data_IF_617900847823
#
_entry.id   IF_617900847823
#
_cell.length_a   1.000
_cell.length_b   1.000
_cell.length_c   1.000
_cell.angle_alpha   90.00
_cell.angle_beta   90.00
_cell.angle_gamma   90.00
#
_symmetry.space_group_name_H-M   'P 1'
#
loop_
_entity.id
_entity.type
_entity.pdbx_description
1 polymer ?
2 non-polymer ?
3 non-polymer ?
4 non-polymer ?
#
# COMPACT_ATOMS: atom_id res chain seq x y z
N UNK A 3 -25.88 -19.34 23.08
CA UNK A 3 -25.77 -20.79 23.09
C UNK A 3 -24.71 -21.33 24.04
N UNK A 4 -24.99 -22.48 24.64
CA UNK A 4 -24.08 -23.15 25.57
C UNK A 4 -22.78 -23.56 24.87
N UNK A 5 -22.71 -23.34 23.57
CA UNK A 5 -21.54 -23.60 22.74
C UNK A 5 -21.07 -22.35 22.01
N UNK A 6 -22.03 -21.53 21.53
CA UNK A 6 -21.69 -20.22 20.99
C UNK A 6 -20.85 -19.41 21.96
N UNK A 7 -21.04 -19.62 23.26
CA UNK A 7 -20.18 -19.01 24.27
C UNK A 7 -18.91 -19.81 24.48
N UNK A 8 -18.91 -21.10 24.15
CA UNK A 8 -17.65 -21.83 24.16
C UNK A 8 -16.85 -21.56 22.90
N UNK A 9 -17.51 -21.17 21.81
CA UNK A 9 -16.80 -20.81 20.58
C UNK A 9 -16.22 -19.40 20.67
N UNK A 10 -16.94 -18.50 21.35
CA UNK A 10 -16.43 -17.15 21.52
C UNK A 10 -15.26 -17.12 22.49
N UNK A 11 -15.36 -17.82 23.61
CA UNK A 11 -14.22 -17.80 24.52
C UNK A 11 -13.04 -18.56 23.97
N UNK A 12 -13.17 -19.19 22.80
CA UNK A 12 -12.02 -19.75 22.07
C UNK A 12 -11.45 -18.65 21.17
N UNK A 13 -12.26 -18.20 20.22
CA UNK A 13 -11.83 -17.17 19.27
C UNK A 13 -11.33 -15.94 20.01
N UNK A 14 -12.13 -15.41 20.92
CA UNK A 14 -11.72 -14.19 21.60
C UNK A 14 -10.60 -14.42 22.62
N UNK A 15 -10.13 -15.65 22.75
CA UNK A 15 -9.11 -15.95 23.75
C UNK A 15 -7.74 -15.48 23.29
N UNK A 16 -6.88 -15.22 24.27
CA UNK A 16 -5.52 -14.81 23.96
C UNK A 16 -4.79 -15.87 23.16
N UNK A 17 -4.76 -17.11 23.65
CA UNK A 17 -3.96 -18.15 23.01
C UNK A 17 -4.30 -18.31 21.54
N UNK A 18 -5.58 -18.17 21.18
CA UNK A 18 -6.01 -18.35 19.80
C UNK A 18 -5.49 -17.24 18.91
N UNK A 19 -5.66 -15.98 19.32
CA UNK A 19 -5.13 -14.87 18.55
C UNK A 19 -3.61 -14.85 18.60
N UNK A 20 -3.02 -15.13 19.76
CA UNK A 20 -1.55 -15.28 19.79
C UNK A 20 -1.10 -16.51 19.01
N UNK A 21 -1.95 -17.51 18.83
CA UNK A 21 -1.53 -18.66 18.03
C UNK A 21 -1.36 -18.28 16.57
N UNK A 22 -2.33 -17.57 16.01
CA UNK A 22 -2.20 -17.23 14.59
C UNK A 22 -1.19 -16.12 14.39
N UNK A 23 -0.68 -15.50 15.46
CA UNK A 23 0.47 -14.62 15.30
C UNK A 23 1.75 -15.43 15.19
N UNK A 24 1.84 -16.57 15.86
CA UNK A 24 2.97 -17.46 15.64
C UNK A 24 2.86 -18.16 14.30
N UNK A 25 1.63 -18.36 13.79
CA UNK A 25 1.45 -18.89 12.45
C UNK A 25 1.63 -17.84 11.38
N UNK A 26 1.57 -16.55 11.74
CA UNK A 26 1.94 -15.51 10.79
C UNK A 26 3.46 -15.48 10.60
N UNK A 27 4.20 -15.45 11.71
CA UNK A 27 5.66 -15.30 11.66
C UNK A 27 6.30 -16.55 11.09
N UNK A 28 5.78 -17.74 11.41
CA UNK A 28 6.27 -18.95 10.75
C UNK A 28 6.07 -18.92 9.24
N UNK A 29 5.00 -18.26 8.78
CA UNK A 29 4.72 -18.17 7.35
C UNK A 29 5.58 -17.11 6.68
N UNK A 30 5.86 -16.01 7.37
CA UNK A 30 6.68 -14.97 6.77
C UNK A 30 8.13 -15.37 6.57
N UNK A 31 8.67 -16.19 7.48
CA UNK A 31 9.99 -16.78 7.23
C UNK A 31 9.94 -17.70 6.02
N UNK A 32 8.84 -18.43 5.84
CA UNK A 32 8.69 -19.38 4.74
C UNK A 32 8.68 -18.68 3.39
N UNK A 33 7.90 -17.60 3.28
CA UNK A 33 7.94 -16.74 2.11
C UNK A 33 9.34 -16.23 1.87
N UNK A 34 10.07 -15.93 2.93
CA UNK A 34 11.43 -15.46 2.76
C UNK A 34 12.31 -16.51 2.11
N UNK A 35 12.33 -17.71 2.67
CA UNK A 35 13.16 -18.78 2.12
C UNK A 35 12.70 -19.17 0.73
N UNK A 36 11.38 -19.18 0.50
CA UNK A 36 10.85 -19.64 -0.78
C UNK A 36 11.36 -18.85 -1.97
N UNK A 37 11.88 -17.63 -1.76
CA UNK A 37 12.48 -16.90 -2.87
C UNK A 37 13.83 -17.47 -3.24
N UNK A 38 14.51 -18.10 -2.28
CA UNK A 38 15.77 -18.78 -2.55
C UNK A 38 15.56 -19.92 -3.54
N UNK A 39 16.47 -20.05 -4.51
CA UNK A 39 16.38 -21.17 -5.43
C UNK A 39 16.95 -22.45 -4.81
N UNK A 40 18.08 -22.32 -4.11
CA UNK A 40 18.64 -23.46 -3.36
C UNK A 40 17.64 -24.04 -2.37
N UNK A 41 17.07 -23.21 -1.49
CA UNK A 41 16.10 -23.74 -0.53
C UNK A 41 14.97 -24.45 -1.26
N UNK A 42 14.51 -23.90 -2.37
CA UNK A 42 13.33 -24.43 -3.04
C UNK A 42 13.58 -25.78 -3.68
N UNK A 43 14.83 -26.05 -4.12
CA UNK A 43 15.12 -27.34 -4.73
C UNK A 43 15.07 -28.46 -3.69
N UNK A 44 15.57 -28.19 -2.49
CA UNK A 44 15.56 -29.19 -1.43
C UNK A 44 14.22 -29.20 -0.70
N UNK A 45 13.99 -28.19 0.14
CA UNK A 45 12.85 -28.11 1.03
C UNK A 45 11.62 -27.54 0.34
N UNK A 46 11.56 -27.61 -0.99
CA UNK A 46 10.41 -27.04 -1.68
C UNK A 46 9.10 -27.69 -1.26
N UNK A 47 9.10 -29.03 -1.19
CA UNK A 47 7.88 -29.78 -0.96
C UNK A 47 7.28 -29.45 0.40
N UNK A 48 8.02 -29.76 1.49
CA UNK A 48 7.59 -29.39 2.84
C UNK A 48 6.89 -28.05 2.84
N UNK A 49 7.61 -27.07 2.32
CA UNK A 49 7.15 -25.71 2.18
C UNK A 49 5.79 -25.67 1.50
N UNK A 50 5.72 -26.00 0.21
CA UNK A 50 4.43 -25.91 -0.46
C UNK A 50 3.36 -26.72 0.25
N UNK A 51 3.74 -27.81 0.91
CA UNK A 51 2.82 -28.51 1.80
C UNK A 51 2.47 -27.62 3.00
N UNK A 52 3.49 -27.03 3.62
CA UNK A 52 3.27 -26.12 4.74
C UNK A 52 2.31 -25.01 4.35
N UNK A 53 2.43 -24.49 3.13
CA UNK A 53 1.60 -23.36 2.69
C UNK A 53 0.11 -23.73 2.60
N UNK A 54 -0.20 -24.99 2.28
CA UNK A 54 -1.59 -25.45 2.28
C UNK A 54 -2.12 -25.69 3.69
N UNK A 55 -1.24 -26.12 4.61
CA UNK A 55 -1.65 -26.33 6.00
C UNK A 55 -2.19 -25.03 6.59
N UNK A 56 -1.50 -23.92 6.33
CA UNK A 56 -1.91 -22.65 6.90
C UNK A 56 -3.20 -22.15 6.26
N UNK A 57 -3.31 -22.26 4.94
CA UNK A 57 -4.44 -21.58 4.31
C UNK A 57 -5.76 -22.23 4.73
N UNK A 58 -5.77 -23.54 4.98
CA UNK A 58 -6.95 -24.13 5.59
C UNK A 58 -7.09 -23.70 7.04
N UNK A 59 -5.98 -23.55 7.77
CA UNK A 59 -6.05 -23.05 9.14
C UNK A 59 -6.70 -21.69 9.19
N UNK A 60 -6.35 -20.81 8.26
CA UNK A 60 -6.91 -19.47 8.31
C UNK A 60 -8.36 -19.49 7.85
N UNK A 61 -8.65 -20.23 6.78
CA UNK A 61 -10.03 -20.35 6.36
C UNK A 61 -10.89 -21.03 7.42
N UNK A 62 -10.32 -21.98 8.18
CA UNK A 62 -10.94 -22.42 9.43
C UNK A 62 -11.25 -21.21 10.29
N UNK A 63 -10.20 -20.46 10.67
CA UNK A 63 -10.35 -19.37 11.61
C UNK A 63 -11.14 -18.19 11.05
N UNK A 64 -11.03 -17.92 9.74
CA UNK A 64 -11.84 -16.84 9.21
C UNK A 64 -13.30 -17.27 9.21
N UNK A 65 -13.55 -18.58 9.16
CA UNK A 65 -14.92 -19.08 9.26
C UNK A 65 -15.40 -19.01 10.71
N UNK A 66 -14.58 -19.47 11.64
CA UNK A 66 -14.93 -19.42 13.05
C UNK A 66 -15.27 -18.00 13.47
N UNK A 67 -14.34 -17.07 13.27
CA UNK A 67 -14.53 -15.71 13.77
C UNK A 67 -15.56 -14.93 12.96
N UNK A 68 -15.90 -15.34 11.73
CA UNK A 68 -17.05 -14.72 11.09
C UNK A 68 -18.34 -15.26 11.68
N UNK A 69 -18.33 -16.49 12.19
CA UNK A 69 -19.48 -17.02 12.90
C UNK A 69 -19.65 -16.33 14.26
N UNK A 70 -18.57 -16.30 15.04
CA UNK A 70 -18.61 -15.68 16.37
C UNK A 70 -19.22 -14.29 16.31
N UNK A 71 -18.93 -13.54 15.25
CA UNK A 71 -19.25 -12.13 15.17
C UNK A 71 -20.27 -11.77 14.11
N UNK A 72 -20.76 -12.73 13.34
CA UNK A 72 -21.84 -12.57 12.35
C UNK A 72 -21.60 -11.35 11.48
N UNK A 73 -22.54 -10.40 11.39
CA UNK A 73 -22.46 -9.29 10.44
C UNK A 73 -21.65 -8.11 10.97
N UNK A 74 -21.35 -8.07 12.27
CA UNK A 74 -20.41 -7.08 12.77
C UNK A 74 -19.03 -7.28 12.13
N UNK A 75 -18.65 -8.54 11.93
CA UNK A 75 -17.36 -8.88 11.33
C UNK A 75 -17.12 -8.12 10.03
N UNK A 76 -18.19 -7.81 9.30
CA UNK A 76 -18.07 -7.26 7.94
C UNK A 76 -18.06 -5.75 7.89
N UNK A 77 -18.27 -5.04 8.99
CA UNK A 77 -18.05 -3.61 9.02
C UNK A 77 -16.80 -3.23 9.79
N UNK A 78 -15.86 -4.15 9.95
CA UNK A 78 -14.60 -3.87 10.63
C UNK A 78 -13.47 -3.77 9.62
N UNK A 79 -12.69 -2.68 9.66
CA UNK A 79 -11.65 -2.52 8.65
C UNK A 79 -10.59 -3.61 8.71
N UNK A 80 -10.10 -3.94 9.90
CA UNK A 80 -9.09 -4.98 10.01
C UNK A 80 -9.66 -6.32 9.56
N UNK A 81 -10.86 -6.67 10.03
CA UNK A 81 -11.47 -7.95 9.70
C UNK A 81 -11.72 -8.07 8.19
N UNK A 82 -12.31 -7.03 7.60
CA UNK A 82 -12.52 -7.05 6.15
C UNK A 82 -11.23 -7.32 5.41
N UNK A 83 -10.14 -6.68 5.85
CA UNK A 83 -8.85 -6.91 5.23
C UNK A 83 -8.48 -8.38 5.31
N UNK A 84 -8.59 -8.96 6.51
CA UNK A 84 -8.29 -10.38 6.68
C UNK A 84 -9.17 -11.25 5.80
N UNK A 85 -10.44 -10.86 5.60
CA UNK A 85 -11.28 -11.62 4.70
C UNK A 85 -10.76 -11.52 3.27
N UNK A 86 -10.37 -10.32 2.85
CA UNK A 86 -10.06 -10.06 1.45
C UNK A 86 -8.67 -10.49 1.05
N UNK A 87 -7.75 -10.71 2.00
CA UNK A 87 -6.46 -11.30 1.64
C UNK A 87 -6.52 -12.82 1.68
N UNK A 88 -7.28 -13.39 2.62
CA UNK A 88 -7.51 -14.83 2.59
C UNK A 88 -8.26 -15.21 1.32
N UNK A 89 -9.24 -14.40 0.92
CA UNK A 89 -10.03 -14.68 -0.28
C UNK A 89 -9.14 -14.70 -1.52
N UNK A 90 -8.44 -13.58 -1.75
CA UNK A 90 -7.32 -13.47 -2.70
C UNK A 90 -6.48 -14.74 -2.67
N UNK A 91 -6.12 -15.19 -1.46
CA UNK A 91 -5.22 -16.32 -1.33
C UNK A 91 -5.85 -17.62 -1.82
N UNK A 92 -7.18 -17.78 -1.70
CA UNK A 92 -7.79 -19.09 -1.91
C UNK A 92 -7.80 -19.49 -3.38
N UNK A 93 -7.97 -18.54 -4.29
CA UNK A 93 -7.92 -18.88 -5.73
C UNK A 93 -6.51 -19.32 -6.10
N UNK A 94 -6.32 -20.50 -6.80
CA UNK A 94 -4.99 -21.12 -6.91
C UNK A 94 -4.16 -20.67 -8.12
N UNK A 95 -3.00 -21.31 -8.30
CA UNK A 95 -2.01 -20.88 -9.29
C UNK A 95 -2.36 -21.38 -10.70
N UNK A 96 -1.73 -20.73 -11.69
CA UNK A 96 -1.90 -21.02 -13.12
C UNK A 96 -3.32 -20.73 -13.62
N UNK A 97 -4.07 -19.92 -12.88
CA UNK A 97 -5.39 -19.45 -13.30
C UNK A 97 -5.35 -17.93 -13.39
N UNK A 98 -5.65 -17.40 -14.58
CA UNK A 98 -5.59 -15.96 -14.82
C UNK A 98 -4.17 -15.47 -14.95
N UNK A 99 -3.88 -14.28 -14.41
CA UNK A 99 -2.49 -13.94 -14.17
C UNK A 99 -1.94 -14.79 -13.05
N UNK A 100 -0.62 -14.90 -13.01
CA UNK A 100 0.07 -15.37 -11.83
C UNK A 100 0.56 -14.22 -10.97
N UNK A 101 0.29 -12.97 -11.39
CA UNK A 101 0.51 -11.82 -10.52
C UNK A 101 -0.27 -11.96 -9.21
N UNK A 102 -1.34 -12.75 -9.21
CA UNK A 102 -2.02 -12.97 -7.95
C UNK A 102 -1.15 -13.77 -7.00
N UNK A 103 -0.29 -14.66 -7.51
CA UNK A 103 0.62 -15.35 -6.60
C UNK A 103 1.53 -14.34 -5.91
N UNK A 104 1.99 -13.33 -6.64
CA UNK A 104 2.85 -12.37 -5.95
C UNK A 104 2.00 -11.52 -5.02
N UNK A 105 0.71 -11.32 -5.35
CA UNK A 105 -0.17 -10.54 -4.47
C UNK A 105 -0.54 -11.27 -3.19
N UNK A 106 -0.57 -12.61 -3.24
CA UNK A 106 -0.71 -13.41 -2.03
C UNK A 106 0.24 -12.96 -0.94
N UNK A 107 1.39 -12.40 -1.30
CA UNK A 107 2.34 -12.01 -0.30
C UNK A 107 1.83 -10.88 0.58
N UNK A 108 0.68 -10.28 0.22
CA UNK A 108 0.11 -9.24 1.08
C UNK A 108 -0.38 -9.82 2.42
N UNK A 109 -0.69 -11.11 2.48
CA UNK A 109 -1.21 -11.67 3.71
C UNK A 109 -0.25 -11.47 4.89
N UNK A 110 1.01 -11.13 4.64
CA UNK A 110 1.86 -10.78 5.76
C UNK A 110 1.33 -9.58 6.52
N UNK A 111 0.61 -8.67 5.86
CA UNK A 111 0.08 -7.51 6.57
C UNK A 111 -0.90 -7.90 7.67
N UNK A 112 -1.28 -9.17 7.73
CA UNK A 112 -2.10 -9.61 8.84
C UNK A 112 -1.38 -9.36 10.15
N UNK A 113 -0.05 -9.44 10.16
CA UNK A 113 0.71 -9.20 11.40
C UNK A 113 0.43 -7.82 11.98
N UNK A 114 0.12 -6.85 11.12
CA UNK A 114 -0.33 -5.52 11.56
C UNK A 114 -1.75 -5.56 12.12
N UNK A 115 -2.62 -6.40 11.53
CA UNK A 115 -3.97 -6.62 12.07
C UNK A 115 -3.94 -7.35 13.39
N UNK A 116 -3.14 -8.41 13.49
CA UNK A 116 -3.21 -9.26 14.66
C UNK A 116 -2.52 -8.63 15.86
N UNK A 117 -1.55 -7.75 15.64
CA UNK A 117 -0.76 -7.18 16.74
C UNK A 117 -1.36 -5.81 17.10
N UNK A 118 -1.84 -5.62 18.32
CA UNK A 118 -2.50 -4.34 18.66
C UNK A 118 -1.58 -3.14 18.55
N UNK A 119 -0.42 -3.18 19.20
CA UNK A 119 0.58 -2.12 19.07
C UNK A 119 0.77 -1.69 17.62
N UNK A 120 0.63 -2.64 16.67
CA UNK A 120 0.74 -2.36 15.25
C UNK A 120 -0.53 -1.79 14.65
N UNK A 121 -1.71 -2.25 15.06
CA UNK A 121 -2.88 -1.62 14.51
C UNK A 121 -3.06 -0.23 15.09
N UNK A 122 -2.46 0.03 16.25
CA UNK A 122 -2.51 1.38 16.81
C UNK A 122 -1.85 2.39 15.88
N UNK A 123 -0.57 2.15 15.54
CA UNK A 123 0.22 3.07 14.73
C UNK A 123 -0.34 3.19 13.30
N UNK A 124 -0.89 2.10 12.76
CA UNK A 124 -1.54 2.21 11.45
C UNK A 124 -2.78 3.10 11.53
N UNK A 125 -3.51 3.05 12.64
CA UNK A 125 -4.65 3.96 12.81
C UNK A 125 -4.21 5.40 12.98
N UNK A 126 -3.06 5.63 13.64
CA UNK A 126 -2.47 6.95 13.65
C UNK A 126 -2.24 7.45 12.23
N UNK A 127 -1.45 6.70 11.47
CA UNK A 127 -1.07 7.15 10.13
C UNK A 127 -2.30 7.44 9.28
N UNK A 128 -3.33 6.58 9.36
CA UNK A 128 -4.51 6.83 8.54
C UNK A 128 -5.33 7.96 9.13
N UNK A 129 -5.30 8.12 10.45
CA UNK A 129 -6.03 9.23 11.08
C UNK A 129 -5.65 10.57 10.47
N UNK A 130 -4.42 10.69 9.96
CA UNK A 130 -3.89 11.93 9.39
C UNK A 130 -4.52 12.28 8.04
N UNK A 131 -5.05 11.30 7.31
CA UNK A 131 -5.24 11.44 5.88
C UNK A 131 -6.47 12.27 5.51
N UNK A 132 -7.54 12.35 6.32
CA UNK A 132 -8.63 13.29 5.96
C UNK A 132 -8.16 14.74 5.82
N UNK A 133 -7.37 15.24 6.77
CA UNK A 133 -6.97 16.64 6.74
C UNK A 133 -6.23 17.07 5.49
N UNK A 134 -5.43 16.18 4.92
CA UNK A 134 -4.66 16.58 3.76
C UNK A 134 -5.42 16.43 2.46
N UNK A 135 -6.71 16.07 2.50
CA UNK A 135 -7.40 15.73 1.27
C UNK A 135 -7.51 16.94 0.33
N UNK A 136 -7.93 18.10 0.86
CA UNK A 136 -8.02 19.29 0.02
C UNK A 136 -6.71 19.65 -0.65
N UNK A 137 -5.57 19.40 0.02
CA UNK A 137 -4.28 19.67 -0.63
C UNK A 137 -3.99 18.63 -1.71
N UNK A 138 -4.27 17.36 -1.41
CA UNK A 138 -4.16 16.28 -2.40
C UNK A 138 -5.08 16.55 -3.58
N UNK A 139 -6.18 17.27 -3.35
CA UNK A 139 -7.11 17.66 -4.40
C UNK A 139 -6.45 18.65 -5.31
N UNK A 140 -6.35 19.88 -4.83
CA UNK A 140 -5.60 20.93 -5.49
C UNK A 140 -4.40 20.37 -6.23
N UNK A 141 -3.61 19.57 -5.50
CA UNK A 141 -2.37 19.01 -6.04
C UNK A 141 -2.63 18.15 -7.26
N UNK A 142 -3.59 17.22 -7.17
CA UNK A 142 -3.86 16.36 -8.32
C UNK A 142 -4.23 17.19 -9.52
N UNK A 143 -5.13 18.16 -9.34
CA UNK A 143 -5.53 19.07 -10.41
C UNK A 143 -4.33 19.75 -11.05
N UNK A 144 -3.46 20.32 -10.21
CA UNK A 144 -2.26 21.00 -10.66
C UNK A 144 -1.39 20.12 -11.55
N UNK A 145 -1.14 18.89 -11.10
CA UNK A 145 -0.43 17.94 -11.92
C UNK A 145 -1.15 17.73 -13.24
N UNK A 146 -2.44 17.46 -13.18
CA UNK A 146 -3.25 17.31 -14.39
C UNK A 146 -3.01 18.44 -15.38
N UNK A 147 -3.18 19.69 -14.93
CA UNK A 147 -3.04 20.85 -15.84
C UNK A 147 -1.66 20.88 -16.48
N UNK A 148 -0.63 20.53 -15.71
CA UNK A 148 0.72 20.62 -16.26
C UNK A 148 1.05 19.43 -17.16
N UNK A 149 0.57 18.24 -16.81
CA UNK A 149 0.64 17.12 -17.75
C UNK A 149 0.15 17.55 -19.13
N UNK A 150 -0.91 18.36 -19.17
CA UNK A 150 -1.52 18.65 -20.46
C UNK A 150 -0.71 19.66 -21.25
N UNK A 151 -0.22 20.73 -20.61
CA UNK A 151 0.65 21.64 -21.35
C UNK A 151 1.94 20.94 -21.72
N UNK A 152 2.52 20.20 -20.77
CA UNK A 152 3.79 19.53 -21.03
C UNK A 152 3.68 18.60 -22.22
N UNK A 153 2.60 17.84 -22.33
CA UNK A 153 2.41 17.04 -23.54
C UNK A 153 2.30 17.95 -24.76
N UNK A 154 1.41 18.95 -24.68
CA UNK A 154 1.19 19.84 -25.80
C UNK A 154 2.46 20.55 -26.26
N UNK A 155 3.43 20.78 -25.36
CA UNK A 155 4.65 21.48 -25.75
C UNK A 155 5.76 20.53 -26.20
N UNK A 156 5.88 19.36 -25.57
CA UNK A 156 7.05 18.51 -25.70
C UNK A 156 6.81 17.09 -26.20
N UNK A 157 5.57 16.63 -26.31
CA UNK A 157 5.37 15.22 -26.58
C UNK A 157 5.76 14.79 -27.97
N UNK A 158 5.76 15.72 -28.93
CA UNK A 158 6.02 15.35 -30.31
C UNK A 158 7.51 15.15 -30.54
N UNK A 159 8.33 15.91 -29.84
CA UNK A 159 9.76 15.81 -29.99
C UNK A 159 10.42 15.02 -28.86
N UNK A 160 9.69 14.69 -27.81
CA UNK A 160 10.21 13.94 -26.67
C UNK A 160 9.19 12.89 -26.25
N UNK A 161 8.94 11.89 -27.11
CA UNK A 161 7.81 10.99 -26.90
C UNK A 161 7.97 10.02 -25.76
N UNK A 162 9.19 9.68 -25.38
CA UNK A 162 9.39 8.84 -24.22
C UNK A 162 8.99 9.56 -22.93
N UNK A 163 8.95 10.88 -22.94
CA UNK A 163 8.67 11.63 -21.71
C UNK A 163 7.36 12.39 -21.73
N UNK A 164 6.87 12.81 -22.89
CA UNK A 164 5.70 13.67 -22.93
C UNK A 164 4.69 13.30 -24.03
N UNK A 165 4.90 12.22 -24.78
CA UNK A 165 3.94 11.93 -25.83
C UNK A 165 2.59 11.44 -25.35
N UNK A 166 2.45 11.19 -24.07
CA UNK A 166 1.22 10.66 -23.51
C UNK A 166 0.85 11.56 -22.35
N UNK A 167 -0.44 11.74 -22.10
CA UNK A 167 -0.79 12.46 -20.88
C UNK A 167 -0.23 11.75 -19.65
N UNK A 168 -0.19 10.42 -19.68
CA UNK A 168 0.40 9.68 -18.58
C UNK A 168 1.92 9.75 -18.59
N UNK A 169 2.53 9.57 -19.76
CA UNK A 169 3.98 9.73 -19.83
C UNK A 169 4.39 11.02 -19.16
N UNK A 170 3.65 12.10 -19.45
CA UNK A 170 3.92 13.40 -18.83
C UNK A 170 3.70 13.36 -17.32
N UNK A 171 2.52 12.87 -16.91
CA UNK A 171 2.22 12.69 -15.50
C UNK A 171 3.38 12.06 -14.75
N UNK A 172 3.96 11.01 -15.32
CA UNK A 172 5.03 10.27 -14.66
C UNK A 172 6.29 11.11 -14.53
N UNK A 173 6.87 11.51 -15.67
CA UNK A 173 8.00 12.43 -15.71
C UNK A 173 7.83 13.58 -14.72
N UNK A 174 6.64 14.19 -14.71
CA UNK A 174 6.36 15.27 -13.77
C UNK A 174 6.39 14.77 -12.34
N UNK A 175 5.86 13.59 -12.09
CA UNK A 175 5.98 13.07 -10.74
C UNK A 175 7.43 12.99 -10.36
N UNK A 176 8.28 12.57 -11.31
CA UNK A 176 9.70 12.39 -11.05
C UNK A 176 10.39 13.72 -10.81
N UNK A 177 10.18 14.69 -11.71
CA UNK A 177 10.71 16.04 -11.53
C UNK A 177 10.35 16.59 -10.16
N UNK A 178 9.11 16.36 -9.71
CA UNK A 178 8.78 16.76 -8.34
C UNK A 178 9.73 16.11 -7.33
N UNK A 179 9.96 14.83 -7.43
CA UNK A 179 10.92 14.28 -6.49
C UNK A 179 12.33 14.77 -6.75
N UNK A 180 12.57 15.78 -7.62
CA UNK A 180 13.89 16.34 -7.91
C UNK A 180 14.88 15.34 -8.48
N UNK A 181 14.41 14.25 -9.07
CA UNK A 181 15.26 13.10 -9.39
C UNK A 181 15.81 13.28 -10.79
N UNK A 182 17.07 13.70 -10.88
CA UNK A 182 17.67 14.02 -12.17
C UNK A 182 16.81 14.98 -12.94
N UNK A 183 16.09 15.86 -12.24
CA UNK A 183 15.21 16.79 -12.95
C UNK A 183 16.00 17.63 -13.95
N UNK A 184 17.23 18.03 -13.60
CA UNK A 184 17.95 18.96 -14.47
C UNK A 184 18.84 18.18 -15.44
N UNK A 185 19.89 17.53 -14.94
CA UNK A 185 20.83 16.89 -15.87
C UNK A 185 20.13 15.86 -16.75
N UNK A 186 19.04 15.26 -16.30
CA UNK A 186 18.41 14.23 -17.10
C UNK A 186 17.14 14.58 -17.89
N UNK A 187 16.57 15.77 -17.66
CA UNK A 187 15.29 16.15 -18.28
C UNK A 187 15.33 17.58 -18.80
N UNK A 188 15.29 18.55 -17.89
CA UNK A 188 15.25 19.96 -18.31
C UNK A 188 16.49 20.30 -19.13
N UNK A 189 17.67 19.89 -18.68
CA UNK A 189 18.85 20.20 -19.47
C UNK A 189 18.82 19.59 -20.86
N UNK A 190 18.54 18.27 -21.04
CA UNK A 190 18.39 17.74 -22.41
C UNK A 190 17.39 18.50 -23.26
N UNK A 191 16.32 19.04 -22.65
CA UNK A 191 15.30 19.78 -23.39
C UNK A 191 15.85 21.10 -23.92
N UNK A 192 16.65 21.82 -23.13
CA UNK A 192 17.10 23.12 -23.61
C UNK A 192 18.07 23.06 -24.79
N UNK A 193 18.45 21.86 -25.24
CA UNK A 193 19.21 21.74 -26.47
C UNK A 193 18.34 22.04 -27.69
N UNK A 194 17.03 21.82 -27.56
CA UNK A 194 16.05 22.12 -28.61
C UNK A 194 15.17 23.32 -28.26
N UNK A 195 14.43 23.23 -27.17
CA UNK A 195 13.58 24.29 -26.68
C UNK A 195 14.35 25.06 -25.61
N UNK A 196 14.96 26.22 -25.90
CA UNK A 196 15.87 26.83 -24.92
C UNK A 196 15.19 27.53 -23.76
N UNK A 197 13.91 27.90 -23.85
CA UNK A 197 13.24 28.50 -22.70
C UNK A 197 12.30 27.48 -22.07
N UNK A 198 12.82 26.26 -21.87
CA UNK A 198 12.07 25.22 -21.16
C UNK A 198 12.12 25.42 -19.67
N UNK A 199 13.12 26.15 -19.19
CA UNK A 199 13.25 26.37 -17.77
C UNK A 199 12.11 27.22 -17.22
N UNK A 200 11.49 28.04 -18.09
CA UNK A 200 10.29 28.81 -17.75
C UNK A 200 9.15 27.92 -17.32
N UNK A 201 9.07 26.71 -17.86
CA UNK A 201 8.03 25.77 -17.46
C UNK A 201 8.39 25.01 -16.20
N UNK A 202 9.67 24.71 -15.99
CA UNK A 202 10.01 23.78 -14.90
C UNK A 202 10.44 24.46 -13.62
N UNK A 203 11.27 25.52 -13.70
CA UNK A 203 11.63 26.25 -12.47
C UNK A 203 10.41 26.80 -11.77
N UNK A 204 9.39 27.35 -12.44
CA UNK A 204 8.11 27.59 -11.76
C UNK A 204 7.44 26.34 -11.23
N UNK A 205 7.40 25.26 -12.02
CA UNK A 205 6.70 24.07 -11.60
C UNK A 205 7.30 23.49 -10.33
N UNK A 206 8.63 23.52 -10.22
CA UNK A 206 9.31 23.02 -9.02
C UNK A 206 8.90 23.85 -7.81
N UNK A 207 9.01 25.18 -7.94
CA UNK A 207 8.63 26.09 -6.87
C UNK A 207 7.24 25.79 -6.31
N UNK A 208 6.23 25.73 -7.19
CA UNK A 208 4.86 25.58 -6.70
C UNK A 208 4.70 24.26 -5.94
N UNK A 209 5.20 23.16 -6.50
CA UNK A 209 4.95 21.87 -5.86
C UNK A 209 5.84 21.71 -4.63
N UNK A 210 6.97 22.39 -4.56
CA UNK A 210 7.75 22.33 -3.33
C UNK A 210 7.07 23.12 -2.22
N UNK A 211 6.67 24.35 -2.52
CA UNK A 211 5.89 25.17 -1.58
C UNK A 211 4.65 24.44 -1.09
N UNK A 212 3.84 23.91 -2.01
CA UNK A 212 2.67 23.13 -1.61
C UNK A 212 3.04 21.98 -0.69
N UNK A 213 4.19 21.33 -0.93
CA UNK A 213 4.58 20.24 -0.05
C UNK A 213 4.92 20.75 1.33
N UNK A 214 5.80 21.76 1.41
CA UNK A 214 6.17 22.35 2.69
C UNK A 214 4.94 22.68 3.50
N UNK A 215 3.96 23.33 2.87
CA UNK A 215 2.72 23.63 3.57
C UNK A 215 2.00 22.37 3.99
N UNK A 216 1.86 21.40 3.09
CA UNK A 216 1.22 20.14 3.48
C UNK A 216 1.81 19.59 4.77
N UNK A 217 3.13 19.70 4.93
CA UNK A 217 3.81 19.13 6.09
C UNK A 217 3.62 20.02 7.33
N UNK A 218 3.84 21.33 7.21
CA UNK A 218 3.56 22.21 8.34
C UNK A 218 2.10 22.02 8.76
N UNK A 219 1.24 21.74 7.78
CA UNK A 219 -0.17 21.46 8.04
C UNK A 219 -0.35 20.26 8.98
N UNK A 220 0.28 19.13 8.67
CA UNK A 220 0.22 17.98 9.57
C UNK A 220 0.67 18.37 10.98
N UNK A 221 1.80 19.10 11.09
CA UNK A 221 2.43 19.43 12.38
C UNK A 221 1.55 20.36 13.21
N UNK A 222 0.82 21.27 12.55
CA UNK A 222 -0.07 22.11 13.31
C UNK A 222 -1.30 21.33 13.76
N UNK A 223 -1.87 20.50 12.89
CA UNK A 223 -3.03 19.73 13.33
C UNK A 223 -2.65 18.70 14.38
N UNK A 224 -1.45 18.14 14.31
CA UNK A 224 -1.03 17.31 15.44
C UNK A 224 -0.95 18.10 16.74
N UNK A 225 -1.01 19.43 16.68
CA UNK A 225 -0.87 20.29 17.87
C UNK A 225 -2.19 20.71 18.49
N UNK A 226 -3.21 20.99 17.68
CA UNK A 226 -4.55 21.16 18.22
C UNK A 226 -4.92 20.01 19.16
N UNK A 227 -4.42 18.81 18.86
CA UNK A 227 -4.73 17.63 19.66
C UNK A 227 -4.06 17.70 21.05
N UNK A 228 -2.81 18.19 21.12
CA UNK A 228 -2.11 18.22 22.40
C UNK A 228 -2.75 19.21 23.37
N UNK A 229 -2.97 20.44 22.92
CA UNK A 229 -3.57 21.44 23.82
C UNK A 229 -4.98 21.03 24.21
N UNK A 230 -5.68 20.30 23.33
CA UNK A 230 -7.04 19.85 23.62
C UNK A 230 -7.06 18.72 24.63
N UNK A 231 -6.00 17.90 24.64
CA UNK A 231 -5.83 16.82 25.61
C UNK A 231 -5.30 17.35 26.94
#
# INVERSE_FOLDING_TARGET
>A
GSGSMYLRITNIVESSFFTKFIIYLIVLNGITMGLETSKTFMQSFGVYTTLFKQIVITIFTIEIILRIYVHRISFFKDPWSLFDFFVVAISLVPTSSGFEILRVLRVLRLFRLVTAVPQMRKIVSALISVIPGMLSVIALMTLFFYIFAIMATQLFGERFPEWFGTLGESFYTLFQVMTLESWSMGIVRPLMEVYPYAWVFFIPFIFVVTFVMINLVVAIIVDAMAILNQKEEQHIIDEVQSHEDNINNEIIKLREEIVELKELIKTSLKN
#
